data_IF_003781303552
#
_entry.id   IF_003781303552
#
_cell.length_a   1.000
_cell.length_b   1.000
_cell.length_c   1.000
_cell.angle_alpha   90.00
_cell.angle_beta   90.00
_cell.angle_gamma   90.00
#
_symmetry.space_group_name_H-M   'P 1'
#
loop_
_entity.id
_entity.type
_entity.pdbx_description
1 polymer ?
#
# COMPACT_ATOMS: atom_id res chain seq x y z
N UNK A 1 -8.06 8.44 6.26
CA UNK A 1 -7.29 7.24 5.44
C UNK A 1 -5.80 7.88 5.60
N UNK A 2 -5.06 6.93 6.55
CA UNK A 2 -3.37 6.72 6.37
C UNK A 2 -3.20 5.83 5.86
N UNK A 3 -2.35 6.19 4.64
CA UNK A 3 -1.70 5.49 3.31
C UNK A 3 -0.24 5.82 3.21
N UNK A 4 0.42 6.36 4.12
CA UNK A 4 1.87 6.69 3.99
C UNK A 4 2.45 6.68 5.42
N UNK A 5 3.73 6.69 5.48
CA UNK A 5 4.74 6.88 6.26
C UNK A 5 4.54 6.63 8.23
N UNK A 6 4.45 5.18 8.27
CA UNK A 6 3.57 4.85 9.09
C UNK A 6 4.49 4.45 10.62
N UNK A 7 6.14 4.71 10.17
CA UNK A 7 6.77 4.99 11.04
C UNK A 7 6.56 6.40 11.97
N UNK A 8 6.17 7.84 11.13
CA UNK A 8 6.06 9.04 11.59
C UNK A 8 4.71 9.04 12.41
N UNK A 9 3.64 8.36 11.90
CA UNK A 9 2.39 8.53 11.91
C UNK A 9 2.24 7.56 12.93
N UNK A 10 3.11 6.78 13.51
CA UNK A 10 3.06 5.62 15.12
C UNK A 10 3.65 6.36 15.94
N UNK A 11 4.81 6.88 15.18
CA UNK A 11 5.43 8.17 16.31
C UNK A 11 4.95 9.48 16.32
N UNK A 12 4.39 9.48 15.73
CA UNK A 12 3.12 10.97 16.62
C UNK A 12 2.17 10.47 17.29
N UNK A 13 1.66 9.52 17.31
CA UNK A 13 0.30 8.63 18.31
C UNK A 13 1.11 8.63 19.47
N UNK A 14 2.29 7.94 19.36
CA UNK A 14 3.20 7.70 20.46
C UNK A 14 3.54 9.01 21.91
N UNK A 15 4.08 9.86 20.50
CA UNK A 15 4.78 11.26 21.40
C UNK A 15 3.71 11.60 22.30
N UNK A 16 2.40 11.84 21.17
CA UNK A 16 1.29 12.51 22.32
C UNK A 16 1.08 11.79 23.97
N UNK A 17 0.59 13.00 24.52
CA UNK A 17 0.11 13.10 25.92
C UNK A 17 -1.18 11.67 25.97
N UNK A 18 -0.99 10.59 26.71
CA UNK A 18 -1.96 10.08 26.91
C UNK A 18 -3.30 10.35 26.84
N UNK A 19 -3.42 11.24 27.72
CA UNK A 19 -4.77 12.20 27.60
C UNK A 19 -5.57 12.40 26.47
N UNK A 20 -4.65 13.28 25.06
CA UNK A 20 -4.57 13.50 23.86
C UNK A 20 -4.87 12.40 22.67
N UNK A 21 -4.64 10.61 23.51
CA UNK A 21 -4.13 10.16 21.84
C UNK A 21 -6.03 9.54 21.47
N UNK A 22 -6.01 9.51 19.94
CA UNK A 22 -6.89 9.66 19.49
C UNK A 22 -6.71 7.31 19.52
N UNK A 23 -7.65 7.06 20.78
CA UNK A 23 -7.72 5.28 20.48
C UNK A 23 -8.55 4.68 19.38
N UNK A 24 -9.30 5.60 19.04
CA UNK A 24 -9.44 4.47 17.67
C UNK A 24 -8.83 5.12 16.59
N UNK A 25 -7.78 5.90 16.44
CA UNK A 25 -6.99 6.38 15.62
C UNK A 25 -5.90 5.02 15.25
N UNK A 26 -5.44 4.80 17.11
CA UNK A 26 -4.83 3.89 17.35
C UNK A 26 -5.25 2.80 16.65
N UNK A 27 -6.28 1.85 16.81
CA UNK A 27 -6.42 0.50 16.77
C UNK A 27 -6.64 0.94 15.17
N UNK A 28 -7.07 1.74 14.33
CA UNK A 28 -6.94 2.14 12.96
C UNK A 28 -5.82 1.86 12.10
N UNK A 29 -4.40 1.84 13.13
CA UNK A 29 -2.96 2.50 12.03
C UNK A 29 -2.84 0.91 12.79
N UNK A 30 -3.30 0.12 13.81
CA UNK A 30 -3.02 -1.86 14.35
C UNK A 30 -3.92 -2.38 12.88
N UNK A 31 -4.67 -2.21 12.36
CA UNK A 31 -5.38 -2.73 11.39
C UNK A 31 -4.80 -2.66 10.41
N UNK A 32 -4.04 -1.53 9.85
CA UNK A 32 -3.08 -1.58 9.04
C UNK A 32 -1.92 -1.87 8.58
N UNK A 33 -1.22 -2.17 10.23
CA UNK A 33 -0.06 -2.99 10.04
C UNK A 33 -0.19 -4.45 10.11
N UNK A 34 -1.42 -5.03 10.40
CA UNK A 34 -1.01 -6.45 10.69
C UNK A 34 -2.63 -7.31 9.85
N UNK A 35 -3.77 -6.31 9.18
CA UNK A 35 -4.65 -6.53 8.64
C UNK A 35 -6.35 -7.41 9.55
N UNK A 36 -5.60 -7.72 10.72
CA UNK A 36 -6.45 -8.36 12.06
C UNK A 36 -8.02 -7.54 12.34
N UNK A 37 -8.71 -7.84 10.80
CA UNK A 37 -10.16 -7.42 11.59
C UNK A 37 -10.94 -8.16 12.55
N UNK A 38 -10.30 -9.10 13.01
CA UNK A 38 -11.03 -9.86 14.51
C UNK A 38 -10.71 -8.52 15.51
N UNK A 39 -9.06 -8.85 15.62
CA UNK A 39 -8.39 -7.53 16.64
C UNK A 39 -9.23 -6.05 17.05
N UNK A 40 -9.11 -5.91 15.95
CA UNK A 40 -9.62 -3.82 15.49
C UNK A 40 -11.01 -4.17 15.77
N UNK A 41 -11.80 -5.12 15.48
CA UNK A 41 -13.26 -5.13 15.99
C UNK A 41 -13.75 -5.72 17.75
N UNK A 42 -12.26 -5.93 18.39
CA UNK A 42 -12.55 -6.38 19.73
C UNK A 42 -12.24 -5.25 20.18
N UNK A 43 -11.51 -4.60 20.07
CA UNK A 43 -10.55 -3.35 20.38
C UNK A 43 -11.65 -2.35 20.33
N UNK A 44 -12.18 -2.12 19.16
CA UNK A 44 -13.38 -0.89 19.09
C UNK A 44 -14.58 -1.16 19.71
N UNK A 45 -14.89 -2.23 20.16
CA UNK A 45 -15.75 -2.30 21.32
C UNK A 45 -15.93 -2.34 22.85
N UNK A 46 -14.25 -1.81 23.32
CA UNK A 46 -13.85 -1.08 24.41
C UNK A 46 -12.75 -0.55 24.54
N UNK A 47 -12.56 0.95 23.99
CA UNK A 47 -10.95 1.25 23.28
C UNK A 47 -10.89 1.64 24.84
N UNK A 48 -10.80 2.11 25.76
CA UNK A 48 -10.44 2.63 27.18
C UNK A 48 -9.68 1.71 27.35
N UNK A 49 -10.21 0.62 27.60
CA UNK A 49 -9.89 -0.81 28.54
C UNK A 49 -8.32 -1.54 27.18
N UNK A 50 -8.62 -1.44 26.05
CA UNK A 50 -7.47 -1.93 25.44
C UNK A 50 -6.36 -0.37 25.23
N UNK A 51 -7.01 0.33 25.93
CA UNK A 51 -5.63 1.59 25.39
C UNK A 51 -3.84 1.12 25.52
N UNK A 52 -4.10 0.45 26.85
CA UNK A 52 -2.52 0.19 26.84
C UNK A 52 -2.03 -1.37 25.90
N UNK A 53 -2.81 -1.87 25.61
CA UNK A 53 -2.94 -2.95 24.27
C UNK A 53 -2.38 -1.77 23.25
N UNK A 54 -3.05 -1.15 22.82
CA UNK A 54 -2.99 -0.19 21.16
C UNK A 54 -1.68 -0.01 21.63
N UNK A 55 -1.44 1.35 22.55
CA UNK A 55 -0.05 1.70 23.15
C UNK A 55 1.38 0.40 22.99
N UNK A 56 1.28 -0.76 24.12
CA UNK A 56 1.80 -1.82 23.42
C UNK A 56 2.14 -1.86 22.19
N UNK A 57 1.36 -2.45 21.44
CA UNK A 57 1.18 -2.82 20.38
C UNK A 57 2.06 -2.00 19.20
N UNK A 58 1.63 -0.94 19.42
CA UNK A 58 2.40 0.16 18.74
C UNK A 58 3.94 0.47 18.49
N UNK A 59 4.06 0.40 19.96
CA UNK A 59 5.28 0.43 20.46
C UNK A 59 6.53 -0.26 19.87
N UNK A 60 5.69 -1.44 19.97
CA UNK A 60 6.38 -2.25 19.22
C UNK A 60 6.77 -2.62 17.65
N UNK A 61 5.41 -2.60 17.22
CA UNK A 61 5.52 -2.00 15.68
C UNK A 61 6.30 -0.99 15.59
N UNK A 62 6.68 -0.03 15.85
CA UNK A 62 7.63 1.16 15.76
C UNK A 62 8.89 1.00 16.03
N UNK A 63 9.27 0.02 17.00
CA UNK A 63 11.05 -0.75 17.16
C UNK A 63 10.96 -1.56 16.06
N UNK A 64 10.02 -2.30 15.90
CA UNK A 64 10.52 -3.57 14.54
C UNK A 64 10.98 -2.32 13.51
N UNK A 65 10.32 -1.42 13.42
CA UNK A 65 10.38 -1.17 11.81
C UNK A 65 11.25 0.11 11.77
N UNK A 66 11.45 0.55 13.30
CA UNK A 66 13.00 1.62 13.67
C UNK A 66 14.21 1.04 13.39
N UNK A 67 14.70 -0.69 13.25
CA UNK A 67 15.80 -0.94 12.90
C UNK A 67 16.03 -0.53 12.02
N UNK A 68 17.79 0.01 12.07
CA UNK A 68 18.74 0.88 11.38
C UNK A 68 19.39 0.86 10.39
N UNK A 69 18.92 -0.06 9.68
CA UNK A 69 19.68 -0.13 8.25
C UNK A 69 20.86 0.63 8.10
N UNK A 70 22.03 -0.01 7.85
CA UNK A 70 23.42 0.37 7.46
C UNK A 70 22.76 1.90 6.69
N UNK A 71 23.50 3.18 6.13
CA UNK A 71 23.07 3.99 5.38
C UNK A 71 23.85 3.27 4.32
N UNK A 72 24.55 2.38 3.95
CA UNK A 72 24.40 1.50 2.54
C UNK A 72 23.49 0.71 1.90
N UNK A 73 22.44 0.25 3.19
CA UNK A 73 21.26 -0.63 3.50
C UNK A 73 19.93 0.39 2.79
N UNK A 74 20.41 1.26 3.43
CA UNK A 74 19.07 2.70 3.52
C UNK A 74 19.19 3.08 1.47
N UNK A 75 21.14 2.94 0.94
CA UNK A 75 20.56 3.90 -0.50
C UNK A 75 20.31 2.48 -1.38
N UNK A 76 20.65 1.28 -0.88
CA UNK A 76 20.27 -0.14 -1.64
C UNK A 76 18.56 -0.25 -1.64
N UNK A 77 17.83 0.43 -0.53
CA UNK A 77 17.01 0.33 -1.14
C UNK A 77 16.23 1.31 -1.58
N UNK A 78 16.66 2.69 -1.24
CA UNK A 78 16.40 3.77 -2.49
C UNK A 78 16.96 3.63 -3.51
N UNK A 79 18.18 2.89 -3.81
CA UNK A 79 18.14 2.31 -5.38
C UNK A 79 17.34 1.47 -5.84
N UNK A 80 16.84 0.29 -5.46
CA UNK A 80 16.00 -0.42 -5.91
C UNK A 80 13.93 -0.05 -5.93
N UNK A 81 13.68 1.09 -5.18
CA UNK A 81 12.36 1.64 -5.33
C UNK A 81 12.84 2.41 -6.23
N UNK A 82 13.76 3.31 -6.71
CA UNK A 82 14.04 4.22 -8.02
C UNK A 82 13.75 3.04 -9.11
N UNK A 83 14.65 2.24 -9.47
CA UNK A 83 14.71 0.94 -9.99
C UNK A 83 13.55 0.70 -10.67
N UNK A 84 12.80 -0.09 -9.34
CA UNK A 84 10.86 -0.02 -9.72
C UNK A 84 10.37 1.34 -10.58
N UNK A 85 10.28 2.37 -9.71
CA UNK A 85 9.40 2.87 -10.42
C UNK A 85 9.84 3.83 -12.17
N UNK A 86 11.52 3.59 -12.36
CA UNK A 86 11.38 3.86 -13.85
C UNK A 86 11.02 2.36 -14.60
N UNK A 87 11.44 0.86 -13.99
CA UNK A 87 11.01 -0.08 -15.05
C UNK A 87 9.77 -0.01 -15.34
N UNK A 88 8.75 0.42 -14.19
CA UNK A 88 7.33 -0.03 -14.29
C UNK A 88 6.28 1.20 -15.02
N UNK A 89 7.05 2.59 -14.71
CA UNK A 89 6.68 3.94 -14.73
C UNK A 89 7.02 4.32 -16.19
N UNK A 90 8.42 4.15 -17.03
CA UNK A 90 9.09 4.60 -17.75
C UNK A 90 8.24 4.64 -19.08
N UNK A 91 8.39 6.39 -19.60
CA UNK A 91 7.86 6.22 -20.67
C UNK A 91 8.60 5.94 -22.05
N UNK A 92 9.36 5.07 -21.74
CA UNK A 92 10.44 4.74 -22.67
C UNK A 92 9.78 4.12 -24.16
N UNK A 93 10.10 4.56 -25.56
CA UNK A 93 9.50 3.75 -26.16
C UNK A 93 9.97 2.24 -26.50
N UNK A 94 8.61 1.83 -26.76
CA UNK A 94 8.97 0.38 -26.55
C UNK A 94 8.01 -0.58 -25.66
N UNK A 95 7.71 0.27 -24.79
CA UNK A 95 6.68 0.13 -23.56
C UNK A 95 5.71 -0.88 -24.44
N UNK A 96 5.28 -2.05 -23.78
CA UNK A 96 4.18 -2.85 -24.34
C UNK A 96 2.73 -2.47 -24.63
N UNK A 97 2.60 -1.13 -23.28
CA UNK A 97 1.72 -0.11 -23.23
C UNK A 97 1.06 0.28 -24.49
N UNK A 98 1.57 0.24 -25.60
CA UNK A 98 1.44 0.79 -26.97
C UNK A 98 0.75 0.05 -27.44
N UNK A 99 0.64 -1.32 -27.52
CA UNK A 99 0.10 -2.34 -27.77
C UNK A 99 -0.98 -3.11 -27.05
N UNK A 100 -1.62 -2.41 -25.60
CA UNK A 100 -2.67 -2.20 -24.81
C UNK A 100 -3.61 -2.09 -25.78
N UNK A 101 -4.97 -3.02 -26.20
CA UNK A 101 -6.28 -2.24 -26.52
C UNK A 101 -6.78 -2.07 -25.19
N UNK A 102 -6.66 -0.85 -25.16
CA UNK A 102 -7.49 0.37 -23.94
C UNK A 102 -8.74 -0.06 -24.73
N UNK A 103 -9.77 -0.53 -23.44
CA UNK A 103 -11.23 0.06 -23.31
C UNK A 103 -12.07 -1.27 -22.67
N UNK A 104 -12.87 -0.62 -22.23
CA UNK A 104 -13.70 -2.19 -21.66
C UNK A 104 -14.48 -3.01 -23.10
N UNK A 105 -14.38 -4.14 -22.99
CA UNK A 105 -15.17 -4.87 -24.16
C UNK A 105 -16.11 -4.42 -24.28
N UNK A 106 -17.21 -4.64 -26.36
CA UNK A 106 -17.60 -4.42 -26.34
C UNK A 106 -18.67 -5.33 -26.20
N UNK A 107 -18.89 -6.35 -25.49
CA UNK A 107 -19.72 -7.53 -25.00
C UNK A 107 -19.83 -7.32 -23.36
N UNK A 108 -18.85 -6.68 -22.72
CA UNK A 108 -18.57 -6.51 -21.46
C UNK A 108 -20.07 -6.30 -20.62
N UNK A 109 -21.21 -5.98 -21.35
CA UNK A 109 -22.69 -5.75 -20.27
C UNK A 109 -23.45 -7.25 -20.34
N UNK A 110 -22.97 -8.13 -21.44
CA UNK A 110 -23.51 -9.50 -21.00
C UNK A 110 -22.74 -10.73 -20.44
N UNK A 111 -21.50 -10.02 -20.33
CA UNK A 111 -20.19 -10.84 -19.14
C UNK A 111 -20.87 -10.94 -17.66
N UNK A 112 -20.75 -12.67 -17.55
CA UNK A 112 -20.97 -12.54 -15.94
C UNK A 112 -20.36 -11.69 -15.14
N UNK A 113 -20.96 -11.54 -14.09
CA UNK A 113 -20.96 -10.27 -12.97
C UNK A 113 -19.20 -10.83 -12.41
N UNK A 114 -18.83 -12.18 -12.19
CA UNK A 114 -17.59 -12.26 -11.51
C UNK A 114 -16.88 -11.89 -12.88
N UNK A 115 -16.85 -11.65 -14.15
CA UNK A 115 -15.87 -11.06 -14.96
C UNK A 115 -15.83 -9.54 -15.07
N UNK A 116 -16.91 -9.05 -15.01
CA UNK A 116 -17.58 -7.62 -15.38
C UNK A 116 -16.84 -6.97 -14.07
N UNK A 117 -16.75 -7.75 -12.98
CA UNK A 117 -15.85 -7.14 -11.26
C UNK A 117 -14.95 -6.87 -11.81
N UNK A 118 -13.61 -7.93 -12.57
CA UNK A 118 -12.21 -7.85 -12.45
C UNK A 118 -12.18 -6.67 -12.82
N UNK A 119 -13.02 -6.09 -14.42
CA UNK A 119 -12.75 -4.69 -14.57
C UNK A 119 -12.70 -3.30 -14.25
N UNK A 120 -14.09 -3.56 -13.17
CA UNK A 120 -14.45 -2.46 -11.98
C UNK A 120 -13.06 -2.43 -11.36
N UNK A 121 -12.94 -3.70 -10.69
CA UNK A 121 -11.77 -3.80 -9.69
C UNK A 121 -10.29 -3.57 -9.83
N UNK A 122 -9.97 -3.58 -11.45
CA UNK A 122 -8.46 -3.09 -12.31
C UNK A 122 -8.78 -1.16 -12.43
N UNK A 123 -9.87 -0.47 -12.51
CA UNK A 123 -9.74 0.65 -12.39
C UNK A 123 -9.48 1.34 -11.25
N UNK A 124 -9.90 0.69 -9.80
CA UNK A 124 -9.53 0.84 -8.37
C UNK A 124 -8.29 0.60 -8.35
N UNK A 125 -8.06 -0.26 -8.95
CA UNK A 125 -5.89 -0.92 -8.51
C UNK A 125 -5.31 0.00 -9.79
N UNK A 126 -5.38 0.79 -10.62
CA UNK A 126 -4.60 1.39 -11.44
C UNK A 126 -4.94 2.85 -10.77
N UNK A 127 -6.04 3.43 -9.97
CA UNK A 127 -6.02 4.68 -9.18
C UNK A 127 -4.89 3.97 -7.93
N UNK A 128 -4.60 3.27 -7.25
CA UNK A 128 -4.36 2.88 -6.37
C UNK A 128 -2.82 2.69 -6.57
N UNK A 129 -2.46 1.95 -7.10
CA UNK A 129 -0.78 1.86 -8.11
C UNK A 129 -0.23 3.51 -8.42
N UNK A 130 -1.07 4.24 -8.75
CA UNK A 130 -1.10 6.08 -9.14
C UNK A 130 -0.45 6.67 -8.16
N UNK A 131 -1.39 6.23 -6.97
CA UNK A 131 -1.53 6.84 -5.60
C UNK A 131 0.14 6.79 -5.28
N UNK A 132 0.62 4.75 -4.90
CA UNK A 132 1.74 4.37 -4.27
C UNK A 132 2.96 4.95 -5.12
N UNK A 133 2.94 4.91 -6.67
CA UNK A 133 4.01 5.32 -7.21
C UNK A 133 4.27 7.05 -6.67
N UNK A 134 3.35 7.98 -6.82
CA UNK A 134 3.49 9.31 -6.23
C UNK A 134 4.05 9.55 -4.85
N UNK A 135 3.70 8.60 -3.75
CA UNK A 135 3.64 8.27 -2.41
C UNK A 135 5.12 8.30 -2.47
N UNK A 136 6.11 6.93 -3.34
CA UNK A 136 7.00 6.23 -3.32
C UNK A 136 7.86 7.70 -3.84
N UNK A 137 7.61 8.39 -4.51
CA UNK A 137 8.49 9.59 -5.29
C UNK A 137 8.48 10.79 -4.38
N UNK A 138 7.85 10.95 -3.32
CA UNK A 138 7.48 11.50 -2.53
C UNK A 138 8.27 11.23 -1.01
N UNK A 139 9.11 9.74 -1.10
CA UNK A 139 9.46 9.31 0.10
C UNK A 139 10.74 9.64 -0.34
N UNK A 140 11.47 9.31 -1.84
CA UNK A 140 12.61 9.51 -2.27
C UNK A 140 13.14 10.90 -2.27
N UNK A 141 12.37 11.73 -2.51
CA UNK A 141 12.98 13.13 -2.43
C UNK A 141 13.20 13.82 -0.92
N UNK A 142 12.34 13.04 -0.11
CA UNK A 142 12.27 13.19 0.97
C UNK A 142 13.45 13.07 1.77
N UNK A 143 14.46 13.77 2.17
CA UNK A 143 15.75 13.05 2.90
C UNK A 143 15.87 13.55 3.96
N UNK A 144 14.90 14.12 4.64
CA UNK A 144 14.44 13.96 6.10
C UNK A 144 14.78 13.11 7.06
N UNK A 145 13.62 11.99 6.86
CA UNK A 145 13.11 10.34 7.49
C UNK A 145 12.48 9.55 6.47
N UNK A 146 13.08 9.01 5.37
CA UNK A 146 12.49 7.97 4.78
C UNK A 146 12.73 6.76 5.28
N UNK A 147 11.78 6.57 6.23
CA UNK A 147 11.56 5.06 6.96
C UNK A 147 12.38 3.86 5.92
N UNK A 148 13.15 3.41 6.10
CA UNK A 148 13.33 2.53 4.57
C UNK A 148 12.07 1.19 4.90
N UNK A 149 11.40 1.11 6.00
CA UNK A 149 10.53 0.28 5.69
C UNK A 149 9.35 0.79 5.14
N UNK A 150 9.39 1.55 5.65
CA UNK A 150 8.19 2.14 5.08
C UNK A 150 8.09 2.37 3.28
N UNK A 151 9.10 2.69 2.39
CA UNK A 151 9.74 2.67 1.39
C UNK A 151 9.62 0.86 0.64
N UNK A 152 10.14 0.02 1.38
CA UNK A 152 9.80 -1.22 0.87
C UNK A 152 8.70 -1.83 0.87
N UNK A 153 7.43 -1.58 2.08
CA UNK A 153 6.35 -1.77 2.26
C UNK A 153 5.24 -1.02 0.93
N UNK A 154 5.68 -0.22 0.54
CA UNK A 154 4.90 0.25 -0.38
C UNK A 154 5.42 0.07 -2.00
N UNK A 155 7.04 -0.07 -2.10
CA UNK A 155 7.09 -1.13 -3.21
C UNK A 155 6.94 -2.62 -3.39
N UNK A 156 6.54 -3.01 -2.32
CA UNK A 156 5.80 -4.09 -2.22
C UNK A 156 4.48 -4.28 -2.49
N UNK A 157 3.73 -3.59 -2.11
CA UNK A 157 2.34 -3.47 -2.41
C UNK A 157 2.13 -2.77 -3.95
N UNK A 158 3.13 -2.23 -4.17
CA UNK A 158 2.77 -1.66 -5.87
C UNK A 158 3.32 -2.99 -6.51
N UNK A 159 4.18 -3.92 -6.26
CA UNK A 159 4.23 -5.06 -7.03
C UNK A 159 3.12 -6.26 -7.17
N UNK A 160 2.53 -6.38 -5.95
CA UNK A 160 1.50 -6.79 -5.66
C UNK A 160 0.12 -6.62 -6.65
N UNK A 161 0.02 -4.74 -6.56
CA UNK A 161 -1.18 -4.65 -7.55
C UNK A 161 -0.62 -4.51 -8.50
N UNK A 162 0.46 -4.35 -9.30
CA UNK A 162 0.51 -4.66 -10.54
C UNK A 162 0.42 -6.16 -11.36
N UNK A 163 0.73 -6.62 -10.05
CA UNK A 163 0.64 -8.47 -10.97
C UNK A 163 -0.42 -9.25 -10.42
N UNK A 164 -2.12 -8.66 -9.52
CA UNK A 164 -3.24 -8.56 -9.71
C UNK A 164 -3.66 -7.62 -10.78
N UNK A 165 -3.62 -6.45 -10.79
CA UNK A 165 -4.20 -5.91 -12.60
C UNK A 165 -3.71 -6.50 -13.56
N UNK A 166 -2.46 -6.93 -13.97
CA UNK A 166 -2.02 -7.96 -15.22
C UNK A 166 -3.35 -9.28 -15.55
N UNK A 167 -3.32 -9.77 -13.86
CA UNK A 167 -4.07 -10.96 -13.86
C UNK A 167 -5.44 -11.01 -14.80
N UNK A 168 -6.09 -9.96 -13.96
CA UNK A 168 -7.46 -9.24 -13.92
C UNK A 168 -8.13 -9.11 -15.50
N UNK A 169 -6.73 -8.47 -15.84
CA UNK A 169 -6.81 -8.01 -17.39
C UNK A 169 -6.87 -9.05 -18.49
N UNK A 170 -5.61 -10.20 -17.99
CA UNK A 170 -5.60 -11.54 -18.77
C UNK A 170 -6.83 -12.48 -18.98
N UNK A 171 -7.37 -12.30 -17.61
CA UNK A 171 -8.91 -12.98 -17.66
C UNK A 171 -9.92 -12.38 -17.74
N UNK A 172 -9.51 -11.03 -17.73
CA UNK A 172 -11.01 -10.02 -18.78
C UNK A 172 -10.88 -10.59 -20.29
N UNK A 173 -9.77 -10.42 -20.51
CA UNK A 173 -9.79 -10.18 -21.99
C UNK A 173 -9.76 -11.72 -22.58
N UNK A 174 -9.38 -12.93 -21.90
CA UNK A 174 -9.37 -14.30 -22.50
C UNK A 174 -11.04 -14.83 -22.07
N UNK A 175 -11.35 -14.38 -21.33
CA UNK A 175 -12.79 -15.12 -21.62
C UNK A 175 -13.44 -15.09 -22.40
N UNK A 176 -13.99 -16.39 -22.87
CA UNK A 176 -14.66 -16.66 -24.11
C UNK A 176 -13.95 -16.83 -25.33
N UNK A 177 -12.33 -17.08 -25.40
CA UNK A 177 -11.73 -17.04 -26.12
C UNK A 177 -11.06 -18.88 -26.02
N UNK A 178 -11.52 -19.38 -26.88
CA UNK A 178 -11.02 -20.87 -27.29
C UNK A 178 -10.67 -21.25 -28.16
#
# INVERSE_FOLDING_TARGET
MIKYNFNAVIKAWLDAAPEDRNLAHGATILLQLDGNKIRHNNIMRNLERNAGLIESELRRHYEQRVNRPSEEDKEKIRKEAKDLISEKFSLKAGNSAAAFKAGRRADHDTLPEEIQSLYRKNLELRHSMQQLHLQIRTLLKSRKDCAPQDLKDLCALLKKQDTEYRLNWKKYDDYGKE
#
